data_IF_016346298857
#
_entry.id   IF_016346298857
#
_cell.length_a   1.000
_cell.length_b   1.000
_cell.length_c   1.000
_cell.angle_alpha   90.00
_cell.angle_beta   90.00
_cell.angle_gamma   90.00
#
_symmetry.space_group_name_H-M   'P 1'
#
loop_
_entity.id
_entity.type
_entity.pdbx_description
1 polymer ?
#
# COMPACT_ATOMS: atom_id res chain seq x y z
N UNK A 1 -9.27 5.15 8.17
CA UNK A 1 -9.97 6.34 7.78
C UNK A 1 -10.89 6.05 6.48
N UNK A 2 -11.83 5.85 6.22
CA UNK A 2 -13.19 5.51 5.48
C UNK A 2 -12.98 6.44 4.12
N UNK A 3 -13.27 6.13 3.17
CA UNK A 3 -12.89 7.03 1.56
C UNK A 3 -13.97 7.95 1.66
N UNK A 4 -14.78 8.62 2.49
CA UNK A 4 -15.71 9.47 2.13
C UNK A 4 -15.00 10.92 3.54
N UNK A 5 -14.27 10.04 4.59
CA UNK A 5 -13.99 11.06 5.58
C UNK A 5 -12.13 11.30 5.17
N UNK A 6 -11.56 11.11 4.28
CA UNK A 6 -9.75 10.88 4.09
C UNK A 6 -9.94 12.60 3.76
N UNK A 7 -10.21 13.27 2.58
CA UNK A 7 -10.27 14.39 2.52
C UNK A 7 -10.32 15.61 3.84
N UNK A 8 -11.59 15.31 4.27
CA UNK A 8 -11.78 16.26 5.65
C UNK A 8 -10.79 15.93 6.82
N UNK A 9 -10.26 14.32 6.75
CA UNK A 9 -9.02 14.79 7.78
C UNK A 9 -8.19 14.87 7.53
N UNK A 10 -7.59 15.11 5.97
CA UNK A 10 -6.63 15.43 5.55
C UNK A 10 -6.57 17.10 5.69
N UNK A 11 -7.87 17.85 5.50
CA UNK A 11 -8.45 19.14 5.63
C UNK A 11 -8.01 19.61 7.26
N UNK A 12 -8.51 18.88 7.81
CA UNK A 12 -8.23 19.18 9.46
C UNK A 12 -6.73 19.52 9.64
N UNK A 13 -6.30 18.70 9.66
CA UNK A 13 -4.42 18.15 9.87
C UNK A 13 -3.57 19.74 8.74
N UNK A 14 -3.94 19.69 8.01
CA UNK A 14 -3.41 20.81 6.99
C UNK A 14 -3.51 22.28 7.35
N UNK A 15 -4.41 22.52 8.39
CA UNK A 15 -4.41 23.09 8.98
C UNK A 15 -3.65 23.62 10.21
N UNK A 16 -3.40 22.49 10.54
CA UNK A 16 -2.76 22.82 11.91
C UNK A 16 -1.22 23.21 11.68
N UNK A 17 -0.91 24.65 12.17
CA UNK A 17 0.83 24.97 12.01
C UNK A 17 1.61 23.64 12.33
N UNK A 18 1.35 22.91 14.24
CA UNK A 18 2.20 21.45 14.48
C UNK A 18 2.39 20.66 13.55
N UNK A 19 1.51 20.82 12.44
CA UNK A 19 1.72 19.53 11.48
C UNK A 19 2.75 19.52 10.33
N UNK A 20 3.70 18.83 10.38
CA UNK A 20 4.66 18.94 9.46
C UNK A 20 4.73 18.33 8.00
N UNK A 21 4.63 17.28 7.97
CA UNK A 21 4.31 16.03 7.02
C UNK A 21 2.72 15.32 7.20
N UNK A 22 1.78 14.96 6.17
CA UNK A 22 0.98 14.32 6.12
C UNK A 22 1.25 13.17 4.70
N UNK A 23 1.08 11.87 4.96
CA UNK A 23 1.88 10.77 4.47
C UNK A 23 0.09 9.78 4.23
N UNK A 24 -0.55 9.94 3.50
CA UNK A 24 -1.54 9.12 3.01
C UNK A 24 -1.69 8.13 1.71
N UNK A 25 -2.58 6.82 2.11
CA UNK A 25 -2.90 5.98 1.21
C UNK A 25 -3.64 4.87 1.79
N UNK A 26 -4.07 4.55 0.29
CA UNK A 26 -5.57 3.33 0.38
C UNK A 26 -4.93 2.14 0.58
N UNK A 27 -5.36 1.42 1.80
CA UNK A 27 -5.00 0.17 2.06
C UNK A 27 -6.72 -0.94 1.70
N UNK A 28 -6.17 -1.89 1.10
CA UNK A 28 -6.84 -3.26 1.01
C UNK A 28 -5.61 -4.39 1.67
N UNK A 29 -7.08 -5.33 2.07
CA UNK A 29 -6.15 -6.75 2.99
C UNK A 29 -6.80 -7.57 1.57
N UNK A 30 -5.48 -8.37 1.48
CA UNK A 30 -5.22 -9.59 0.58
C UNK A 30 -4.19 -10.34 1.08
N UNK A 31 -4.57 -11.75 0.41
CA UNK A 31 -3.93 -12.84 0.59
C UNK A 31 -2.90 -13.15 -0.73
N UNK A 32 -1.78 -13.47 -0.61
CA UNK A 32 -1.08 -13.73 -1.98
C UNK A 32 -0.95 -15.50 -1.66
N UNK A 33 -1.82 -16.17 -3.29
CA UNK A 33 -2.28 -17.19 -2.83
C UNK A 33 -1.49 -18.23 -4.29
N UNK A 34 -0.96 -17.46 -4.95
CA UNK A 34 -0.02 -17.64 -6.42
C UNK A 34 1.15 -17.11 -6.57
N UNK A 35 2.15 -17.69 -7.17
CA UNK A 35 2.86 -17.11 -7.76
C UNK A 35 3.40 -17.83 -9.22
N UNK A 36 3.28 -17.12 -10.63
CA UNK A 36 3.24 -18.06 -11.51
C UNK A 36 2.64 -19.08 -11.39
N UNK A 37 1.58 -19.28 -10.79
CA UNK A 37 0.23 -20.00 -11.42
C UNK A 37 0.47 -21.22 -10.26
N UNK A 38 1.73 -21.38 -9.63
CA UNK A 38 1.85 -21.95 -8.70
C UNK A 38 1.02 -21.83 -7.20
N UNK A 39 0.75 -22.70 -5.89
CA UNK A 39 0.30 -22.39 -4.68
C UNK A 39 2.10 -21.51 -4.20
N UNK A 40 1.34 -20.85 -3.81
CA UNK A 40 2.99 -19.49 -3.20
C UNK A 40 3.69 -19.87 -2.12
N UNK A 41 2.96 -20.29 -1.21
CA UNK A 41 4.20 -21.70 -0.12
C UNK A 41 4.82 -22.56 -0.56
N UNK A 42 4.08 -23.40 -1.87
CA UNK A 42 5.75 -24.16 -2.30
C UNK A 42 6.48 -23.14 -3.17
N UNK A 43 6.68 -22.04 -3.47
CA UNK A 43 7.27 -21.16 -4.25
C UNK A 43 8.06 -20.64 -3.11
N UNK A 44 7.27 -19.79 -2.15
CA UNK A 44 8.13 -19.16 -1.42
C UNK A 44 8.34 -19.64 0.68
N UNK A 45 8.07 -20.95 0.61
CA UNK A 45 7.52 -21.29 1.92
C UNK A 45 7.05 -20.37 3.21
N UNK A 46 7.68 -20.28 4.04
CA UNK A 46 7.22 -19.60 4.84
C UNK A 46 8.06 -18.24 4.93
N UNK A 47 7.71 -17.79 3.72
CA UNK A 47 8.32 -16.03 4.18
C UNK A 47 6.91 -15.24 4.35
N UNK A 48 7.39 -14.14 4.98
CA UNK A 48 5.93 -13.39 5.75
C UNK A 48 4.92 -12.81 5.20
N UNK A 49 5.34 -12.54 3.61
CA UNK A 49 4.47 -11.86 2.85
C UNK A 49 3.50 -12.76 2.25
N UNK A 50 3.68 -14.11 2.44
CA UNK A 50 2.87 -15.19 1.94
C UNK A 50 1.99 -16.34 3.12
N UNK A 51 2.17 -15.43 4.38
CA UNK A 51 1.52 -15.96 5.18
C UNK A 51 0.47 -14.98 5.74
N UNK A 52 -0.62 -15.57 5.70
CA UNK A 52 -2.08 -14.33 5.94
C UNK A 52 -1.89 -13.16 5.00
N UNK A 53 -2.96 -12.20 5.58
CA UNK A 53 -3.81 -10.96 5.46
C UNK A 53 -1.73 -10.05 5.19
N UNK A 54 -1.91 -9.71 4.06
CA UNK A 54 -0.77 -8.33 3.86
C UNK A 54 -1.93 -6.88 3.13
N UNK A 55 -1.05 -6.13 3.78
CA UNK A 55 -1.75 -4.77 3.15
C UNK A 55 -1.26 -4.54 1.48
N UNK A 56 -2.38 -4.03 0.87
CA UNK A 56 -2.39 -3.99 -0.53
C UNK A 56 -2.19 -2.41 -0.50
N UNK A 57 -1.72 -1.68 -1.37
CA UNK A 57 -2.22 -0.59 -1.72
C UNK A 57 -1.90 -0.11 -3.31
N UNK A 58 -2.87 1.12 -3.93
CA UNK A 58 -2.80 1.16 -5.27
C UNK A 58 -2.38 2.65 -5.39
N UNK A 59 -2.05 3.27 -6.73
CA UNK A 59 -1.53 4.65 -7.64
C UNK A 59 -1.71 4.38 -8.83
N UNK A 60 -2.05 5.74 -9.40
CA UNK A 60 -2.00 5.99 -10.58
C UNK A 60 -0.09 6.51 -10.73
N UNK A 61 0.39 6.85 -10.05
CA UNK A 61 1.82 7.47 -10.18
C UNK A 61 2.36 7.10 -9.01
N UNK A 62 3.82 7.37 -8.86
CA UNK A 62 4.67 6.61 -7.96
C UNK A 62 4.20 7.76 -6.70
N UNK A 63 4.21 7.32 -5.75
CA UNK A 63 4.16 8.51 -4.25
C UNK A 63 5.54 9.20 -4.20
N UNK A 64 5.42 10.62 -3.46
CA UNK A 64 6.33 11.02 -3.18
C UNK A 64 7.69 10.16 -2.33
N UNK A 65 8.79 10.46 -2.68
CA UNK A 65 9.48 9.57 -1.64
C UNK A 65 9.80 7.61 -2.55
N UNK A 66 8.97 7.38 -3.07
CA UNK A 66 9.45 6.40 -4.20
C UNK A 66 10.56 6.33 -4.61
N UNK A 67 11.77 5.17 -4.36
CA UNK A 67 12.45 5.04 -4.89
C UNK A 67 12.42 3.48 -6.22
N UNK A 68 12.29 3.39 -7.19
CA UNK A 68 12.17 2.55 -7.70
C UNK A 68 13.31 2.19 -8.57
N UNK A 69 14.03 0.60 -8.39
CA UNK A 69 15.15 0.08 -8.28
C UNK A 69 15.38 -0.11 -9.47
N UNK A 70 14.04 -1.18 -10.75
CA UNK A 70 14.48 -1.88 -11.10
C UNK A 70 12.97 -1.75 -12.45
N UNK A 71 12.94 -2.37 -13.32
CA UNK A 71 11.48 -1.99 -14.17
C UNK A 71 11.22 -0.75 -14.51
N UNK A 72 9.91 -0.56 -14.25
CA UNK A 72 9.45 0.68 -14.56
C UNK A 72 7.93 0.84 -13.97
N UNK A 73 7.55 1.80 -13.54
CA UNK A 73 6.31 2.32 -12.92
C UNK A 73 4.97 2.20 -14.40
N UNK A 74 4.16 1.84 -14.06
CA UNK A 74 3.15 2.22 -15.48
C UNK A 74 2.40 3.39 -15.26
N UNK A 75 2.33 4.10 -16.37
CA UNK A 75 1.43 4.99 -17.15
C UNK A 75 0.64 5.63 -15.94
N UNK A 76 0.39 6.74 -15.96
CA UNK A 76 -0.60 7.34 -14.99
C UNK A 76 -2.23 7.01 -15.28
N UNK A 77 -2.01 6.85 -16.63
CA UNK A 77 -4.00 6.52 -17.56
C UNK A 77 -3.87 5.07 -17.80
N UNK A 78 -2.89 4.33 -16.99
CA UNK A 78 -2.90 2.75 -17.47
C UNK A 78 -4.39 1.90 -16.91
N UNK A 79 -4.98 1.58 -17.90
CA UNK A 79 -6.04 0.73 -18.04
C UNK A 79 -5.89 -0.71 -18.66
N UNK A 80 -4.70 -0.95 -18.77
CA UNK A 80 -4.23 -2.50 -19.37
C UNK A 80 -4.61 -3.60 -18.45
N UNK A 81 -3.73 -5.11 -18.31
CA UNK A 81 -3.92 -6.47 -17.59
C UNK A 81 -3.12 -5.73 -15.98
N UNK A 82 -4.02 -6.36 -14.79
CA UNK A 82 -3.03 -6.04 -13.36
C UNK A 82 -1.46 -5.81 -13.54
N UNK A 83 -0.61 -4.59 -13.19
CA UNK A 83 0.76 -4.28 -12.72
C UNK A 83 0.63 -4.44 -11.49
N UNK A 84 1.76 -4.52 -11.10
CA UNK A 84 2.44 -5.18 -9.80
C UNK A 84 3.61 -4.24 -9.35
N UNK A 85 3.73 -3.13 -8.31
CA UNK A 85 5.40 -2.85 -8.13
C UNK A 85 5.44 -3.42 -6.70
N UNK A 86 6.72 -4.24 -6.66
CA UNK A 86 6.88 -4.92 -5.59
C UNK A 86 8.03 -4.64 -5.07
N UNK A 87 8.17 -4.61 -3.22
CA UNK A 87 8.83 -4.52 -2.66
C UNK A 87 10.77 -5.46 -2.74
N UNK A 88 11.87 -4.48 -3.45
CA UNK A 88 13.18 -5.33 -3.69
C UNK A 88 13.20 -6.22 -2.77
N UNK A 89 13.53 -6.05 -1.35
CA UNK A 89 14.13 -7.33 -0.61
C UNK A 89 13.43 -8.27 -0.26
N UNK A 90 12.06 -8.25 -0.54
CA UNK A 90 10.89 -8.86 -0.02
C UNK A 90 11.28 -9.90 -1.69
N UNK A 91 11.29 -9.29 -2.91
CA UNK A 91 11.58 -10.35 -4.01
C UNK A 91 12.49 -10.81 -3.85
N UNK A 92 13.76 -10.56 -3.88
CA UNK A 92 14.90 -11.19 -3.45
C UNK A 92 14.93 -12.64 -2.83
N UNK A 93 14.75 -11.90 -1.88
CA UNK A 93 14.16 -13.27 -0.72
C UNK A 93 13.68 -14.13 -0.92
N UNK A 94 12.40 -14.48 -1.91
CA UNK A 94 11.11 -14.76 -2.62
C UNK A 94 11.67 -15.72 -3.68
N UNK A 95 13.04 -14.82 -4.32
CA UNK A 95 13.02 -15.30 -5.45
C UNK A 95 12.37 -14.34 -7.02
N UNK A 96 11.53 -13.83 -6.85
CA UNK A 96 11.08 -12.81 -7.81
C UNK A 96 11.42 -12.55 -8.66
N UNK A 97 11.17 -12.14 -9.94
CA UNK A 97 11.81 -11.24 -10.73
C UNK A 97 10.80 -10.11 -11.60
N UNK A 98 11.11 -9.71 -12.41
CA UNK A 98 10.43 -9.06 -13.14
C UNK A 98 9.65 -9.76 -13.99
N UNK A 99 8.82 -9.61 -14.29
CA UNK A 99 8.15 -10.29 -15.25
C UNK A 99 6.51 -11.68 -14.83
N UNK A 100 7.73 -12.08 -13.36
CA UNK A 100 7.03 -12.85 -12.87
C UNK A 100 5.19 -12.59 -12.40
N UNK A 101 3.96 -13.55 -11.90
CA UNK A 101 2.69 -13.21 -11.99
C UNK A 101 2.82 -13.53 -10.25
N UNK A 102 1.69 -12.72 -9.87
CA UNK A 102 1.40 -13.03 -8.45
C UNK A 102 -0.24 -12.56 -8.31
N UNK A 103 -0.67 -13.72 -7.99
CA UNK A 103 -2.03 -13.85 -7.77
C UNK A 103 -2.21 -13.31 -6.08
N UNK A 104 -3.24 -12.48 -5.69
CA UNK A 104 -3.43 -12.22 -4.79
C UNK A 104 -5.50 -12.19 -4.58
N UNK A 105 -5.56 -12.76 -3.65
CA UNK A 105 -7.42 -12.77 -3.26
C UNK A 105 -7.53 -11.58 -2.25
N UNK A 106 -8.33 -10.91 -2.71
CA UNK A 106 -8.79 -9.61 -2.26
C UNK A 106 -10.31 -10.02 -2.16
N UNK A 107 -10.68 -10.20 -0.54
CA UNK A 107 -12.36 -10.17 -0.37
C UNK A 107 -13.17 -11.71 -1.17
N UNK A 108 -12.46 -12.51 -1.79
CA UNK A 108 -12.43 -12.80 -2.70
C UNK A 108 -12.40 -13.00 -4.30
N UNK A 109 -12.20 -12.81 -4.76
CA UNK A 109 -11.96 -11.85 -5.68
C UNK A 109 -10.22 -12.38 -5.54
N UNK A 110 -10.06 -13.13 -6.89
CA UNK A 110 -8.40 -13.42 -7.15
C UNK A 110 -7.92 -11.96 -8.52
N UNK A 111 -6.99 -11.38 -7.89
CA UNK A 111 -6.53 -10.66 -8.83
C UNK A 111 -4.57 -11.23 -9.57
N UNK A 112 -4.39 -11.80 -10.56
CA UNK A 112 -3.37 -11.92 -11.07
C UNK A 112 -2.27 -10.79 -11.64
N UNK A 113 -1.42 -9.96 -11.45
CA UNK A 113 -1.01 -8.67 -11.91
C UNK A 113 0.62 -9.23 -12.09
N UNK A 114 1.14 -8.74 -13.01
CA UNK A 114 2.19 -8.91 -13.49
C UNK A 114 3.63 -8.20 -12.80
N UNK A 115 4.87 -8.22 -12.19
CA UNK A 115 5.63 -7.78 -11.05
C UNK A 115 6.55 -6.99 -12.74
N UNK A 116 6.10 -4.99 -12.84
CA UNK A 116 6.63 -4.53 -13.46
C UNK A 116 7.93 -4.14 -12.95
N UNK A 117 7.89 -3.22 -11.57
CA UNK A 117 8.92 -2.97 -10.91
C UNK A 117 9.13 -3.24 -9.89
N UNK A 118 10.43 -3.19 -9.12
CA UNK A 118 10.70 -2.94 -7.90
C UNK A 118 11.26 -1.77 -7.26
N UNK A 119 10.81 -1.84 -5.83
CA UNK A 119 11.17 -0.86 -5.26
C UNK A 119 11.60 -0.58 -3.91
N UNK A 120 12.60 0.26 -3.30
CA UNK A 120 13.19 0.65 -1.79
C UNK A 120 12.03 0.72 -1.22
N UNK A 121 11.92 -0.34 -0.08
CA UNK A 121 10.79 0.03 0.94
C UNK A 121 11.34 -0.14 2.28
N UNK A 122 11.09 0.38 2.66
CA UNK A 122 11.70 0.68 4.47
C UNK A 122 10.60 0.13 5.54
N UNK A 123 10.61 -0.94 6.55
CA UNK A 123 9.43 -1.05 7.26
C UNK A 123 9.67 -0.47 8.30
N UNK A 124 11.08 -0.47 8.37
CA UNK A 124 11.82 0.15 10.03
C UNK A 124 11.49 1.50 10.41
N UNK A 125 10.69 2.20 9.70
CA UNK A 125 11.04 3.84 10.01
C UNK A 125 10.09 4.51 10.03
N UNK A 126 8.48 3.81 10.57
CA UNK A 126 7.28 4.55 10.76
C UNK A 126 6.80 5.16 9.76
N UNK A 127 6.72 5.37 8.20
CA UNK A 127 6.46 6.00 7.37
C UNK A 127 5.69 4.62 6.56
N UNK A 128 4.72 5.41 6.19
CA UNK A 128 3.39 4.37 5.50
C UNK A 128 4.29 3.27 4.33
N UNK A 129 4.76 1.89 4.29
CA UNK A 129 5.24 0.67 3.60
C UNK A 129 4.38 -0.20 3.03
N UNK A 130 4.07 -0.87 1.50
CA UNK A 130 3.54 -1.70 1.28
C UNK A 130 4.32 -2.41 0.54
N UNK A 131 4.49 -3.49 0.60
CA UNK A 131 5.16 -4.54 0.01
C UNK A 131 4.62 -4.58 -1.30
N UNK A 132 3.29 -4.44 -1.74
CA UNK A 132 2.53 -4.61 -2.90
C UNK A 132 1.62 -3.14 -3.49
N UNK A 133 2.05 -2.80 -4.82
CA UNK A 133 0.86 -1.63 -5.05
C UNK A 133 0.93 -1.92 -6.41
N UNK A 134 -0.32 -1.76 -6.76
CA UNK A 134 -1.44 -2.14 -7.82
C UNK A 134 -1.52 -0.76 -8.43
N UNK A 135 -1.82 -1.16 -9.91
CA UNK A 135 -2.61 0.17 -10.66
C UNK A 135 -3.79 0.24 -10.30
N UNK A 136 -4.07 1.40 -10.20
CA UNK A 136 -5.81 1.40 -9.71
C UNK A 136 -6.34 1.08 -10.55
N UNK A 137 -6.72 0.54 -11.92
CA UNK A 137 -7.51 0.00 -12.41
C UNK A 137 -7.68 -1.51 -12.15
N UNK A 138 -6.33 -2.24 -11.84
CA UNK A 138 -6.32 -3.58 -11.36
C UNK A 138 -7.52 -4.07 -10.26
N UNK A 139 -7.80 -3.09 -9.37
CA UNK A 139 -8.62 -3.23 -7.85
C UNK A 139 -9.87 -2.10 -8.54
N UNK A 140 -10.41 -0.85 -9.51
CA UNK A 140 -11.31 -1.04 -9.18
C UNK A 140 -12.90 -1.28 -8.58
N UNK A 141 -13.39 -0.61 -8.05
CA UNK A 141 -14.28 -0.77 -6.90
C UNK A 141 -14.43 -1.60 -5.97
N UNK A 142 -13.13 -2.14 -5.43
CA UNK A 142 -12.72 -2.97 -4.36
C UNK A 142 -13.12 -1.93 -3.16
N UNK A 143 -13.42 -2.66 -2.01
CA UNK A 143 -13.55 -1.48 -0.64
C UNK A 143 -12.24 -1.86 -0.26
N UNK A 144 -11.91 -0.34 0.63
CA UNK A 144 -10.64 0.53 0.96
C UNK A 144 -10.93 1.19 1.78
N UNK A 145 -9.93 0.82 3.34
CA UNK A 145 -9.71 2.18 3.78
C UNK A 145 -8.61 2.97 3.32
N UNK A 146 -8.31 4.20 4.28
CA UNK A 146 -7.56 4.97 4.04
C UNK A 146 -6.29 4.68 5.21
N UNK A 147 -5.03 4.53 5.42
CA UNK A 147 -4.35 4.77 6.36
C UNK A 147 -3.64 6.14 5.93
N UNK A 148 -2.52 6.75 7.33
CA UNK A 148 -1.74 8.26 7.33
C UNK A 148 -1.11 7.94 8.40
N UNK A 149 -0.18 8.72 8.01
CA UNK A 149 1.09 8.99 8.95
C UNK A 149 0.81 10.62 9.02
N UNK A 150 1.00 10.71 10.20
CA UNK A 150 0.83 12.69 10.23
C UNK A 150 2.33 12.54 11.09
N UNK A 151 3.02 13.87 10.60
CA UNK A 151 4.15 14.23 11.54
C UNK A 151 4.02 15.65 12.38
N UNK A 152 4.02 15.41 13.08
CA UNK A 152 3.84 16.67 14.06
C UNK A 152 4.62 17.02 15.15
N UNK A 153 4.42 18.60 15.91
CA UNK A 153 5.42 18.65 16.66
C UNK A 153 4.79 17.72 18.27
N UNK A 154 5.87 17.04 18.95
CA UNK A 154 6.10 16.12 20.00
C UNK A 154 5.07 16.67 20.95
N UNK A 155 4.88 17.84 21.11
CA UNK A 155 4.26 18.77 21.96
C UNK A 155 2.42 19.10 21.67
N UNK A 156 2.04 18.55 20.31
CA UNK A 156 1.04 19.10 20.24
C UNK A 156 0.48 17.59 19.72
N UNK A 157 1.50 16.04 20.11
CA UNK A 157 0.90 14.95 19.15
C UNK A 157 -0.77 14.86 20.55
N UNK A 158 -0.93 15.17 21.60
CA UNK A 158 -2.17 14.20 22.40
C UNK A 158 -3.34 15.43 22.06
N UNK A 159 -3.21 16.76 21.66
CA UNK A 159 -4.17 17.21 21.21
C UNK A 159 -4.74 16.86 20.17
N UNK A 160 -3.69 16.72 19.06
CA UNK A 160 -4.18 16.23 17.52
C UNK A 160 -4.60 14.85 18.02
N UNK A 161 -4.25 14.07 18.95
CA UNK A 161 -5.39 12.61 19.02
C UNK A 161 -6.89 12.87 19.65
N UNK A 162 -6.90 13.86 20.52
CA UNK A 162 -8.12 14.27 20.86
C UNK A 162 -8.72 14.70 20.12
N UNK A 163 -8.34 15.50 19.02
CA UNK A 163 -9.30 15.95 18.38
C UNK A 163 -9.80 15.25 17.09
N UNK A 164 -8.64 14.68 16.25
CA UNK A 164 -9.06 13.40 15.22
C UNK A 164 -10.32 12.00 16.12
N UNK A 165 -9.99 11.72 17.61
CA UNK A 165 -10.83 11.07 18.31
C UNK A 165 -12.10 11.46 18.03
N UNK A 166 -12.14 13.03 18.29
CA UNK A 166 -13.72 13.37 18.41
C UNK A 166 -14.12 13.66 17.33
N UNK A 167 -13.97 14.31 16.06
CA UNK A 167 -14.07 14.57 15.09
C UNK A 167 -14.49 13.26 14.07
N UNK A 168 -13.75 11.83 14.14
CA UNK A 168 -13.80 10.57 13.24
C UNK A 168 -13.57 9.70 14.80
N UNK A 169 -14.87 9.09 15.09
CA UNK A 169 -14.86 8.18 16.20
C UNK A 169 -14.22 6.41 16.00
N UNK A 170 -14.92 6.59 14.36
CA UNK A 170 -14.40 4.97 13.98
C UNK A 170 -12.65 4.87 13.66
N UNK A 171 -11.78 6.38 13.74
CA UNK A 171 -10.62 5.92 13.65
C UNK A 171 -9.49 5.45 14.59
N UNK A 172 -8.53 4.50 14.57
CA UNK A 172 -8.39 3.69 15.52
C UNK A 172 -6.91 3.65 15.34
#
# INVERSE_FOLDING_TARGET
IQPDQIDGFRARLEGDPAVTKIESAPMLRGVVTKINGRDAREVAGDHWVVRGDRGLTYAAAPPPGTKVVAGEWWPEDYTGPPQMSFAREEADEMGLKLGDRVTVNVLGREIEAEITSFREVDFGTGGIGFVMSLNPAAIAGAPHCWISTVYADEAAEAAILRDLASAYPNIT
#
